data_IF_975066933461
#
_entry.id   IF_975066933461
#
_cell.length_a   1.000
_cell.length_b   1.000
_cell.length_c   1.000
_cell.angle_alpha   90.00
_cell.angle_beta   90.00
_cell.angle_gamma   90.00
#
_symmetry.space_group_name_H-M   'P 1'
#
loop_
_entity.id
_entity.type
_entity.pdbx_description
1 polymer ?
#
# COMPACT_ATOMS: atom_id res chain seq x y z
N UNK A 1 43.45 -23.27 -5.71
CA UNK A 1 43.52 -21.55 -5.68
C UNK A 1 41.98 -22.22 -5.94
N UNK A 2 40.96 -21.34 -5.14
CA UNK A 2 39.71 -20.75 -5.54
C UNK A 2 40.11 -18.90 -5.74
N UNK A 3 39.30 -19.03 -7.13
CA UNK A 3 39.07 -17.90 -7.42
C UNK A 3 38.42 -16.90 -6.83
N UNK A 4 38.76 -15.44 -6.69
CA UNK A 4 38.33 -14.37 -5.82
C UNK A 4 37.11 -14.01 -5.81
N UNK A 5 36.07 -14.62 -4.78
CA UNK A 5 34.51 -14.28 -5.24
C UNK A 5 34.23 -12.90 -4.93
N UNK A 6 35.19 -11.89 -4.43
CA UNK A 6 35.50 -10.15 -3.60
C UNK A 6 34.64 -9.50 -4.82
N UNK A 7 34.84 -9.30 -6.09
CA UNK A 7 34.47 -8.59 -6.92
C UNK A 7 33.24 -8.28 -6.88
N UNK A 8 32.33 -9.49 -7.30
CA UNK A 8 30.51 -9.35 -7.52
C UNK A 8 29.85 -8.49 -6.37
N UNK A 9 29.95 -9.23 -5.52
CA UNK A 9 29.81 -8.34 -3.87
C UNK A 9 29.42 -6.74 -4.16
N UNK A 10 30.22 -6.05 -4.58
CA UNK A 10 29.86 -4.36 -4.83
C UNK A 10 29.13 -3.83 -5.87
N UNK A 11 29.03 -4.58 -6.48
CA UNK A 11 27.92 -3.92 -7.59
C UNK A 11 26.74 -4.44 -7.13
N UNK A 12 26.51 -6.05 -6.64
CA UNK A 12 24.82 -6.18 -6.07
C UNK A 12 24.59 -5.49 -5.18
N UNK A 13 25.29 -5.05 -3.86
CA UNK A 13 25.17 -3.87 -2.69
C UNK A 13 24.79 -2.94 -3.50
N UNK A 14 25.39 -1.67 -4.61
CA UNK A 14 25.40 -0.98 -5.26
C UNK A 14 23.28 -0.66 -6.02
N UNK A 15 23.46 -1.85 -6.74
CA UNK A 15 21.53 -2.16 -7.31
C UNK A 15 20.72 -2.41 -6.52
N UNK A 16 20.89 -3.01 -5.24
CA UNK A 16 20.32 -2.94 -3.76
C UNK A 16 19.86 -1.98 -3.01
N UNK A 17 20.87 -1.03 -3.01
CA UNK A 17 20.56 0.32 -2.56
C UNK A 17 20.15 1.59 -3.27
N UNK A 18 20.28 1.06 -4.77
CA UNK A 18 19.56 1.89 -5.38
C UNK A 18 18.55 1.25 -5.25
N UNK A 19 17.74 0.19 -5.64
CA UNK A 19 16.52 0.01 -6.02
C UNK A 19 15.39 0.18 -4.61
N UNK A 20 16.14 0.05 -3.25
CA UNK A 20 15.55 0.28 -1.83
C UNK A 20 15.31 1.87 -2.00
N UNK A 21 16.03 2.83 -2.47
CA UNK A 21 16.12 3.84 -2.68
C UNK A 21 15.08 4.30 -3.63
N UNK A 22 15.14 3.49 -4.68
CA UNK A 22 13.79 3.62 -5.67
C UNK A 22 12.42 3.82 -5.00
N UNK A 23 12.39 2.41 -4.19
CA UNK A 23 10.92 2.04 -3.33
C UNK A 23 10.90 3.27 -2.07
N UNK A 24 12.01 3.49 -1.63
CA UNK A 24 11.46 5.01 -0.48
C UNK A 24 11.20 6.57 -1.38
N UNK A 25 11.81 6.24 -2.74
CA UNK A 25 11.14 7.84 -3.64
C UNK A 25 9.78 7.29 -3.70
N UNK A 26 9.22 6.17 -3.95
CA UNK A 26 7.93 6.21 -4.56
C UNK A 26 6.68 6.64 -3.40
N UNK A 27 7.31 6.27 -2.57
CA UNK A 27 6.10 6.82 -0.96
C UNK A 27 6.82 8.24 -0.79
N UNK A 28 7.41 8.92 -0.98
CA UNK A 28 8.12 10.12 -0.72
C UNK A 28 6.99 11.66 -0.83
N UNK A 29 6.13 11.57 -2.31
CA UNK A 29 5.32 12.34 -2.71
C UNK A 29 4.34 12.88 -1.42
N UNK A 30 3.93 11.63 -0.56
CA UNK A 30 2.77 11.39 0.45
C UNK A 30 3.50 11.83 1.60
N UNK A 31 4.96 12.16 1.77
CA UNK A 31 5.30 12.01 3.07
C UNK A 31 5.89 14.23 3.33
N UNK A 32 6.04 14.37 2.53
CA UNK A 32 6.06 15.82 2.20
C UNK A 32 4.76 16.70 2.68
N UNK A 33 3.68 16.00 3.53
CA UNK A 33 3.24 17.38 4.59
C UNK A 33 1.58 17.40 3.30
N UNK A 34 1.89 17.19 2.07
CA UNK A 34 0.56 17.33 1.43
C UNK A 34 -0.63 16.71 1.74
N UNK A 35 -2.10 17.40 1.80
CA UNK A 35 -2.73 16.45 1.98
C UNK A 35 -4.13 16.62 0.65
N UNK A 36 -5.12 15.74 1.03
CA UNK A 36 -6.33 15.52 -0.43
C UNK A 36 -6.37 14.67 -1.17
N UNK A 37 -7.09 14.62 -1.84
CA UNK A 37 -7.65 13.69 -3.21
C UNK A 37 -7.46 13.70 -4.11
N UNK A 38 -6.68 14.87 -4.47
CA UNK A 38 -6.07 15.18 -5.87
C UNK A 38 -4.31 14.70 -5.89
N UNK A 39 -4.22 13.35 -7.00
CA UNK A 39 -3.26 13.09 -7.10
C UNK A 39 -2.17 14.38 -7.89
N UNK A 40 -2.55 15.12 -8.32
CA UNK A 40 -1.88 16.37 -8.84
C UNK A 40 -1.13 16.93 -7.92
N UNK A 41 -1.45 17.40 -6.45
CA UNK A 41 -1.23 17.78 -5.20
C UNK A 41 -0.08 17.09 -5.04
N UNK A 42 0.08 16.04 -5.27
CA UNK A 42 1.25 14.96 -4.77
C UNK A 42 2.49 14.83 -6.54
N UNK A 43 2.03 15.32 -7.44
CA UNK A 43 3.10 15.33 -8.50
C UNK A 43 3.18 13.76 -9.24
N UNK A 44 1.93 13.00 -8.70
CA UNK A 44 2.45 11.57 -8.77
C UNK A 44 2.98 11.34 -9.93
N UNK A 45 2.08 11.71 -11.06
CA UNK A 45 2.53 11.48 -12.36
C UNK A 45 3.62 11.83 -12.88
N UNK A 46 4.41 13.02 -12.50
CA UNK A 46 5.69 13.79 -12.97
C UNK A 46 6.42 13.01 -12.40
N UNK A 47 6.25 12.52 -10.76
CA UNK A 47 7.05 11.96 -10.35
C UNK A 47 7.13 10.03 -10.52
N UNK A 48 6.36 9.64 -11.05
CA UNK A 48 6.58 7.91 -11.18
C UNK A 48 7.48 8.10 -12.69
N UNK A 49 7.12 9.50 -13.75
CA UNK A 49 7.75 9.40 -14.84
C UNK A 49 9.31 9.51 -14.62
N UNK A 50 9.54 9.93 -13.57
CA UNK A 50 10.82 9.76 -13.23
C UNK A 50 11.64 8.67 -12.16
N UNK A 51 10.35 7.65 -12.26
CA UNK A 51 11.54 6.72 -11.65
C UNK A 51 11.06 5.24 -12.18
N UNK A 52 10.34 5.33 -13.57
CA UNK A 52 9.53 3.94 -14.32
C UNK A 52 10.43 4.12 -15.10
N UNK A 53 10.63 3.18 -16.54
CA UNK A 53 11.38 3.32 -17.92
C UNK A 53 10.05 3.86 -18.69
N UNK A 54 10.46 4.83 -19.75
CA UNK A 54 9.87 5.43 -20.72
C UNK A 54 8.58 4.32 -21.49
N UNK A 55 7.66 4.79 -21.62
CA UNK A 55 6.55 3.74 -23.00
C UNK A 55 6.68 2.25 -22.21
N UNK A 56 6.49 1.39 -23.09
CA UNK A 56 5.81 0.21 -23.12
C UNK A 56 6.54 -0.72 -22.18
N UNK A 57 7.93 -0.56 -21.65
CA UNK A 57 8.71 -1.35 -21.19
C UNK A 57 8.64 -1.40 -19.87
N UNK A 58 7.78 -0.67 -18.88
CA UNK A 58 7.25 -0.24 -17.47
C UNK A 58 5.98 -1.27 -17.28
N UNK A 59 5.99 -2.21 -16.23
CA UNK A 59 5.12 -3.05 -16.16
C UNK A 59 4.58 -2.60 -14.40
N UNK A 60 3.65 -2.52 -13.91
CA UNK A 60 3.27 -2.59 -12.68
C UNK A 60 2.00 -3.44 -12.08
N UNK A 61 2.22 -4.19 -11.02
CA UNK A 61 0.69 -5.05 -10.67
C UNK A 61 0.80 -3.98 -9.15
N UNK A 62 -0.60 -4.33 -8.97
CA UNK A 62 -1.40 -3.65 -7.67
C UNK A 62 -2.23 -4.83 -7.27
N UNK A 63 -1.74 -5.42 -6.20
CA UNK A 63 -2.60 -6.94 -4.81
C UNK A 63 -2.52 -7.50 -6.55
N UNK A 64 -2.49 -7.97 -7.32
CA UNK A 64 -2.59 -8.90 -8.53
C UNK A 64 -2.77 -7.96 -10.07
N UNK A 65 -3.42 -7.19 -9.73
CA UNK A 65 -4.23 -6.36 -11.17
C UNK A 65 -3.18 -5.58 -11.83
N UNK A 66 -3.08 -5.82 -12.96
CA UNK A 66 -2.08 -5.75 -13.85
C UNK A 66 -2.59 -4.77 -14.69
N UNK A 67 -1.61 -3.38 -14.82
CA UNK A 67 -1.96 -2.35 -15.70
C UNK A 67 -1.41 -1.00 -15.97
N UNK A 68 0.10 -1.48 -15.22
CA UNK A 68 1.13 -0.14 -15.58
C UNK A 68 0.88 0.67 -14.77
N UNK A 69 1.77 1.66 -15.25
CA UNK A 69 0.93 3.09 -13.99
C UNK A 69 -0.42 3.34 -13.71
N UNK A 70 -1.04 3.33 -14.10
CA UNK A 70 -2.45 3.26 -14.66
C UNK A 70 -3.21 2.48 -13.44
N UNK A 71 -3.23 1.41 -12.93
CA UNK A 71 -3.50 0.47 -11.72
C UNK A 71 -2.35 1.34 -10.33
N UNK A 72 -1.91 1.91 -10.33
CA UNK A 72 -1.20 2.08 -9.37
C UNK A 72 -1.73 3.63 -8.95
N UNK A 73 -1.87 4.74 -10.07
CA UNK A 73 -2.91 5.72 -9.82
C UNK A 73 -4.10 5.24 -9.28
N UNK A 74 -4.72 4.72 -9.81
CA UNK A 74 -6.47 3.96 -9.51
C UNK A 74 -6.03 3.49 -7.87
N UNK A 75 -5.26 3.12 -7.92
CA UNK A 75 -5.06 2.66 -6.49
C UNK A 75 -4.61 3.77 -5.28
N UNK A 76 -3.82 5.05 -5.75
CA UNK A 76 -3.56 6.01 -4.99
C UNK A 76 -4.84 6.91 -5.19
N UNK A 77 -5.57 7.19 -5.92
CA UNK A 77 -6.84 8.19 -6.11
C UNK A 77 -7.99 7.31 -5.24
N UNK A 78 -7.92 5.84 -5.27
CA UNK A 78 -8.55 5.42 -4.45
C UNK A 78 -8.81 5.48 -2.79
N UNK A 79 -7.16 4.96 -2.34
CA UNK A 79 -7.08 5.13 -1.15
C UNK A 79 -7.29 6.47 -0.41
N UNK A 80 -6.90 7.79 -1.90
CA UNK A 80 -6.36 9.51 -0.86
C UNK A 80 -7.79 9.66 -1.23
N UNK A 81 -9.06 9.42 -1.93
CA UNK A 81 -10.24 9.86 -1.31
C UNK A 81 -10.51 9.76 -0.29
N UNK A 82 -10.22 9.29 0.62
CA UNK A 82 -10.76 8.99 2.58
C UNK A 82 -9.72 9.57 3.35
N UNK A 83 -8.73 9.20 3.06
CA UNK A 83 -7.23 8.76 3.76
C UNK A 83 -6.08 9.40 3.53
N UNK A 84 -4.98 10.03 4.84
CA UNK A 84 -4.24 10.49 4.00
C UNK A 84 -2.73 9.45 4.52
N UNK A 85 -1.92 9.33 3.83
CA UNK A 85 -0.45 8.99 3.94
C UNK A 85 0.34 9.69 4.82
N UNK A 86 0.03 9.64 6.30
CA UNK A 86 0.74 10.14 7.19
C UNK A 86 2.69 10.10 7.20
N UNK A 87 2.43 8.81 6.59
CA UNK A 87 3.82 8.44 7.17
C UNK A 87 4.42 6.86 6.25
N UNK A 88 5.45 6.66 5.74
CA UNK A 88 5.55 5.54 4.63
C UNK A 88 7.35 4.81 5.54
N UNK A 89 7.60 3.86 5.53
CA UNK A 89 8.75 3.55 6.19
C UNK A 89 9.30 2.03 5.27
N UNK A 90 10.07 1.90 4.20
CA UNK A 90 10.60 1.00 3.82
C UNK A 90 11.76 0.21 4.48
N UNK A 91 10.95 -1.21 5.33
CA UNK A 91 12.32 -1.77 6.08
C UNK A 91 13.37 -2.65 4.84
N UNK A 92 14.34 -2.45 4.68
CA UNK A 92 15.42 -3.11 4.40
C UNK A 92 15.62 -4.00 4.98
N UNK A 93 15.90 -5.40 4.31
CA UNK A 93 16.38 -6.44 5.41
C UNK A 93 18.21 -5.73 5.58
N UNK A 94 18.29 -4.50 6.53
CA UNK A 94 19.54 -4.08 6.70
C UNK A 94 20.55 -5.26 7.89
N UNK A 95 20.73 -5.87 7.58
CA UNK A 95 21.74 -6.97 8.07
C UNK A 95 21.40 -8.79 8.19
N UNK A 96 20.37 -8.79 6.93
CA UNK A 96 19.96 -10.61 6.57
C UNK A 96 21.15 -10.23 5.60
N UNK A 97 21.62 -11.76 5.49
CA UNK A 97 22.73 -11.91 4.56
C UNK A 97 21.55 -11.65 3.20
N UNK A 98 22.39 -11.53 1.98
CA UNK A 98 21.87 -11.61 0.77
C UNK A 98 22.10 -13.25 0.56
N UNK A 99 21.57 -14.05 1.08
CA UNK A 99 21.90 -15.27 0.57
C UNK A 99 21.21 -16.06 -0.66
N UNK A 100 20.35 -15.36 -0.98
CA UNK A 100 19.58 -15.41 -2.11
C UNK A 100 19.23 -14.10 -2.76
N UNK A 101 19.48 -14.59 -4.62
CA UNK A 101 19.77 -13.16 -4.82
C UNK A 101 17.88 -12.67 -5.45
N UNK A 102 17.07 -13.40 -5.56
CA UNK A 102 15.55 -13.17 -5.48
C UNK A 102 15.18 -11.73 -3.77
N UNK A 103 16.33 -12.23 -3.09
CA UNK A 103 15.67 -10.72 -1.60
C UNK A 103 16.04 -9.81 -2.21
N UNK A 104 16.98 -9.14 -3.12
CA UNK A 104 17.63 -8.37 -3.57
C UNK A 104 16.24 -7.46 -4.42
N UNK A 105 15.37 -8.03 -4.49
CA UNK A 105 14.40 -7.34 -5.63
C UNK A 105 12.93 -7.74 -4.58
N UNK A 106 12.71 -7.70 -3.48
CA UNK A 106 11.34 -8.13 -2.36
C UNK A 106 11.81 -7.21 -1.39
N UNK A 107 10.98 -5.63 -1.13
CA UNK A 107 11.10 -4.81 0.12
C UNK A 107 9.75 -5.19 0.75
N UNK A 108 10.32 -4.84 1.78
CA UNK A 108 8.43 -5.07 3.03
C UNK A 108 8.86 -3.47 3.76
N UNK A 109 7.82 -3.18 4.18
CA UNK A 109 7.67 -1.68 4.96
C UNK A 109 6.38 -1.74 5.58
N UNK A 110 6.05 -0.67 5.88
CA UNK A 110 4.49 -0.17 6.24
C UNK A 110 4.06 1.21 5.87
N UNK A 111 2.88 1.83 5.75
CA UNK A 111 2.66 3.45 5.63
C UNK A 111 1.36 3.05 6.26
N UNK A 112 1.22 4.64 7.09
CA UNK A 112 0.08 5.16 8.23
C UNK A 112 -0.59 5.75 7.43
N UNK A 113 -1.70 5.53 7.64
CA UNK A 113 -3.40 6.20 7.38
C UNK A 113 -3.58 7.26 8.57
N UNK A 114 -4.49 8.39 8.26
CA UNK A 114 -4.86 9.11 8.86
C UNK A 114 -6.56 8.77 7.89
N UNK A 115 -7.82 8.82 8.77
CA UNK A 115 -8.94 9.10 8.08
C UNK A 115 -8.95 10.97 8.29
N UNK A 116 -9.61 11.12 7.42
CA UNK A 116 -9.20 12.59 7.31
C UNK A 116 -10.15 13.30 6.37
N UNK A 117 -10.90 12.40 5.56
CA UNK A 117 -12.28 12.87 4.64
C UNK A 117 -13.20 12.19 4.46
N UNK A 118 -14.47 12.29 4.36
CA UNK A 118 -15.47 11.13 3.84
C UNK A 118 -15.04 10.20 2.82
N UNK A 119 -15.03 8.98 3.04
CA UNK A 119 -15.34 7.85 1.87
C UNK A 119 -15.94 7.00 1.43
N UNK A 120 -16.82 7.11 0.85
CA UNK A 120 -17.88 6.18 0.40
C UNK A 120 -19.26 6.71 1.18
N UNK A 121 -19.19 7.95 1.88
CA UNK A 121 -20.09 7.89 2.87
C UNK A 121 -19.81 7.68 4.69
N UNK A 122 -18.43 6.96 4.15
CA UNK A 122 -18.13 6.77 5.71
C UNK A 122 -17.38 7.99 6.24
N UNK A 123 -17.87 8.61 6.89
CA UNK A 123 -17.38 9.90 8.14
C UNK A 123 -15.87 9.66 8.94
N UNK A 124 -15.15 10.65 8.82
CA UNK A 124 -13.83 10.55 10.02
C UNK A 124 -14.46 10.78 11.15
N UNK A 125 -14.30 9.93 11.99
CA UNK A 125 -14.70 9.77 13.87
C UNK A 125 -13.36 9.63 14.12
N UNK A 126 -12.78 9.93 15.44
CA UNK A 126 -11.94 9.70 16.36
C UNK A 126 -11.78 7.78 15.85
N UNK A 127 -12.86 7.05 16.61
CA UNK A 127 -12.45 5.99 16.77
C UNK A 127 -12.49 5.52 14.87
N UNK A 128 -12.42 5.21 14.10
CA UNK A 128 -12.60 5.41 12.24
C UNK A 128 -11.53 3.90 12.05
N UNK A 129 -10.31 4.23 12.78
CA UNK A 129 -9.16 3.18 12.26
C UNK A 129 -8.70 2.83 13.16
N UNK A 130 -9.36 2.43 14.90
CA UNK A 130 -8.70 1.91 15.60
C UNK A 130 -8.84 0.44 15.52
N UNK A 131 -7.57 -0.50 15.81
CA UNK A 131 -8.10 -1.47 15.78
C UNK A 131 -8.95 -2.59 16.89
N UNK A 132 -9.90 -3.15 16.88
CA UNK A 132 -9.84 -4.28 18.23
C UNK A 132 -8.16 -4.56 18.41
N UNK A 133 -7.60 -3.86 19.81
CA UNK A 133 -6.61 -4.48 20.07
C UNK A 133 -7.02 -5.74 20.46
N UNK A 134 -5.90 -6.81 20.03
CA UNK A 134 -5.97 -8.22 20.40
C UNK A 134 -5.67 -8.25 21.63
N UNK A 135 -7.41 -8.84 21.69
CA UNK A 135 -7.75 -9.10 23.49
C UNK A 135 -6.39 -10.45 23.52
N UNK A 136 -5.32 -9.94 24.47
CA UNK A 136 -3.86 -10.57 24.58
C UNK A 136 -4.85 -11.79 25.61
N UNK A 137 -5.44 -12.63 25.54
CA UNK A 137 -5.87 -13.88 26.29
C UNK A 137 -4.75 -15.12 25.66
N UNK A 138 -3.51 -14.75 26.39
CA UNK A 138 -2.76 -15.60 26.20
C UNK A 138 -3.05 -17.12 26.67
N UNK A 139 -3.44 -17.83 25.83
CA UNK A 139 -3.72 -19.59 26.23
C UNK A 139 -2.44 -20.30 25.73
N UNK A 140 -1.76 -20.36 26.87
CA UNK A 140 -0.46 -21.63 26.61
C UNK A 140 -0.52 -22.64 26.05
N UNK A 141 0.47 -22.40 25.29
CA UNK A 141 1.44 -24.00 25.00
C UNK A 141 0.38 -25.73 24.41
N UNK A 142 1.00 -25.93 22.94
CA UNK A 142 1.40 -27.11 23.11
C UNK A 142 2.31 -27.12 21.65
N UNK A 143 3.57 -28.14 22.22
CA UNK A 143 4.65 -28.59 21.49
C UNK A 143 4.77 -29.49 20.33
N UNK A 144 5.13 -29.53 19.12
CA UNK A 144 5.48 -31.12 18.15
C UNK A 144 4.94 -31.29 17.18
N UNK A 145 4.50 -31.38 16.05
CA UNK A 145 6.17 -32.14 15.52
C UNK A 145 6.02 -32.26 13.92
N UNK A 146 7.57 -32.03 13.26
CA UNK A 146 7.62 -31.51 11.68
C UNK A 146 7.07 -32.78 11.36
N UNK A 147 6.94 -32.75 9.68
CA UNK A 147 7.03 -33.68 8.13
C UNK A 147 7.82 -32.64 7.89
N UNK A 148 8.77 -33.76 7.19
CA UNK A 148 9.60 -33.60 5.76
C UNK A 148 8.89 -33.56 4.59
N UNK A 149 8.44 -32.94 3.29
CA UNK A 149 8.14 -33.21 2.19
C UNK A 149 9.27 -33.32 0.98
N UNK A 150 9.30 -34.20 0.27
CA UNK A 150 10.77 -33.96 -0.87
C UNK A 150 10.04 -33.79 -2.18
N UNK A 151 10.71 -33.14 -2.41
CA UNK A 151 9.89 -32.45 -3.98
C UNK A 151 11.29 -32.65 -4.98
N UNK A 152 10.42 -33.58 -5.92
CA UNK A 152 10.41 -33.62 -7.35
C UNK A 152 10.08 -32.87 -8.46
N UNK A 153 10.94 -32.50 -8.94
CA UNK A 153 11.28 -31.20 -10.29
C UNK A 153 10.13 -31.81 -11.38
N UNK A 154 9.38 -30.80 -11.30
CA UNK A 154 9.24 -30.41 -13.43
C UNK A 154 8.73 -28.88 -13.71
N UNK A 155 8.97 -27.73 -14.22
CA UNK A 155 8.48 -26.75 -14.49
C UNK A 155 8.28 -26.96 -15.87
N UNK A 156 7.27 -25.47 -16.24
CA UNK A 156 6.72 -24.12 -15.40
C UNK A 156 5.54 -24.19 -15.46
N UNK A 157 4.65 -24.36 -15.04
CA UNK A 157 3.30 -23.63 -15.22
C UNK A 157 3.52 -21.68 -14.23
N UNK A 158 3.30 -21.18 -14.62
CA UNK A 158 3.14 -19.42 -13.57
C UNK A 158 1.85 -19.61 -13.06
N UNK A 159 1.70 -20.56 -11.95
CA UNK A 159 0.82 -20.31 -10.88
C UNK A 159 1.05 -19.54 -9.80
N UNK A 160 1.14 -18.34 -9.43
CA UNK A 160 1.95 -17.79 -7.97
C UNK A 160 0.95 -18.15 -7.37
N UNK A 161 0.89 -19.54 -6.72
CA UNK A 161 0.52 -19.83 -5.32
C UNK A 161 1.41 -19.38 -3.93
N UNK A 162 0.10 -18.45 -3.88
CA UNK A 162 0.27 -17.54 -2.56
C UNK A 162 0.49 -18.70 -1.63
N UNK A 163 1.77 -19.19 -0.95
CA UNK A 163 2.25 -19.70 0.29
C UNK A 163 2.96 -18.64 1.25
N UNK A 164 1.68 -18.22 1.89
CA UNK A 164 2.00 -17.30 3.36
C UNK A 164 1.98 -18.18 3.84
N UNK A 165 3.50 -19.14 4.62
CA UNK A 165 3.72 -19.66 5.69
C UNK A 165 4.26 -18.47 6.83
N UNK A 166 3.70 -17.27 7.16
CA UNK A 166 4.05 -16.69 7.65
C UNK A 166 5.29 -17.76 9.11
N UNK A 167 6.45 -17.57 9.31
CA UNK A 167 7.07 -18.51 9.94
C UNK A 167 6.59 -17.50 11.57
N UNK A 168 5.86 -17.98 12.69
CA UNK A 168 5.38 -16.97 13.72
C UNK A 168 7.08 -16.99 14.26
N UNK A 169 7.30 -15.73 14.14
CA UNK A 169 8.37 -15.12 14.97
C UNK A 169 7.62 -14.43 15.87
N UNK A 170 7.31 -14.65 17.25
CA UNK A 170 6.75 -13.92 18.45
C UNK A 170 7.72 -12.69 18.47
N UNK A 171 7.08 -11.72 18.09
CA UNK A 171 7.06 -10.48 18.59
C UNK A 171 5.71 -9.67 18.44
N UNK A 172 5.49 -9.63 20.11
CA UNK A 172 4.40 -9.49 20.47
C UNK A 172 4.99 -7.71 20.85
N UNK A 173 4.57 -7.04 19.41
CA UNK A 173 3.71 -5.53 20.22
C UNK A 173 3.19 -4.93 18.69
N UNK A 174 2.00 -5.23 18.46
CA UNK A 174 0.71 -4.53 17.56
C UNK A 174 0.78 -3.09 18.08
N UNK A 175 1.67 -2.32 18.07
CA UNK A 175 2.15 -0.66 18.05
C UNK A 175 0.65 -0.09 17.72
N UNK A 176 -0.54 0.30 18.05
CA UNK A 176 -1.48 1.41 18.30
C UNK A 176 -0.05 2.80 17.98
N UNK A 177 0.82 3.24 16.96
CA UNK A 177 1.39 4.23 16.97
C UNK A 177 1.03 5.63 17.07
N UNK A 178 0.68 5.73 18.66
CA UNK A 178 0.18 7.18 18.36
C UNK A 178 1.23 7.96 18.28
N UNK A 179 0.83 8.57 16.54
CA UNK A 179 1.74 9.50 16.20
C UNK A 179 1.68 11.35 16.44
N UNK A 180 2.42 11.67 17.19
CA UNK A 180 2.03 13.10 18.08
C UNK A 180 2.36 14.31 16.76
N UNK A 181 1.30 14.41 16.12
CA UNK A 181 2.07 15.65 15.38
C UNK A 181 1.92 17.01 16.17
N UNK A 182 3.35 16.91 16.66
CA UNK A 182 3.25 18.64 16.97
C UNK A 182 3.33 19.26 15.70
N UNK A 183 2.28 20.33 15.85
CA UNK A 183 2.65 21.63 14.87
C UNK A 183 2.86 22.71 15.27
N UNK A 184 4.32 23.22 14.97
CA UNK A 184 5.13 24.61 15.98
C UNK A 184 4.44 25.33 15.01
N UNK A 185 3.12 26.15 15.44
CA UNK A 185 2.56 27.89 15.40
C UNK A 185 3.02 28.04 16.86
N UNK A 186 3.47 29.32 16.28
CA UNK A 186 4.36 30.22 17.06
C UNK A 186 3.14 31.47 17.43
N UNK A 187 2.24 31.32 18.11
CA UNK A 187 1.47 32.31 18.71
C UNK A 187 0.94 32.21 20.18
N UNK A 188 1.19 32.94 20.80
CA UNK A 188 0.78 32.90 22.45
C UNK A 188 -0.58 32.87 22.51
N UNK A 189 -1.58 32.15 22.90
CA UNK A 189 -2.67 31.92 23.57
C UNK A 189 -3.31 31.20 24.10
N UNK A 190 -3.11 31.40 25.57
CA UNK A 190 -3.71 30.29 26.57
C UNK A 190 -5.02 29.79 26.38
N UNK A 191 -5.32 28.73 25.41
CA UNK A 191 -6.45 28.23 25.41
C UNK A 191 -6.42 26.58 25.38
N UNK A 192 -7.13 26.12 26.59
CA UNK A 192 -6.99 24.19 26.14
C UNK A 192 -6.48 23.27 25.48
N UNK A 193 -5.66 23.63 24.35
CA UNK A 193 -5.01 22.29 23.54
C UNK A 193 -5.76 20.58 23.92
N UNK A 194 -6.93 20.63 23.53
CA UNK A 194 -7.25 19.56 23.12
C UNK A 194 -6.95 18.51 22.28
N UNK A 195 -5.95 18.10 22.28
CA UNK A 195 -5.07 17.33 21.71
C UNK A 195 -5.83 16.22 20.93
N UNK A 196 -5.83 16.56 20.02
CA UNK A 196 -7.00 15.55 18.87
C UNK A 196 -5.92 14.73 18.34
N UNK A 197 -6.36 13.38 19.32
CA UNK A 197 -5.16 12.20 18.85
C UNK A 197 -5.89 11.92 17.12
N UNK A 198 -5.17 12.25 16.05
CA UNK A 198 -5.53 11.48 15.18
C UNK A 198 -5.16 9.94 15.41
N UNK A 199 -6.79 8.99 15.04
CA UNK A 199 -5.98 7.92 14.50
C UNK A 199 -5.41 7.60 13.17
N UNK A 200 -4.82 6.42 13.59
CA UNK A 200 -3.93 5.67 12.14
C UNK A 200 -4.13 4.86 12.28
N UNK A 201 -3.83 4.37 11.02
CA UNK A 201 -3.36 2.82 10.98
C UNK A 201 -2.83 2.47 10.24
N UNK A 202 -1.61 1.54 10.85
CA UNK A 202 0.06 0.88 9.98
C UNK A 202 -0.81 0.05 9.00
N UNK A 203 -0.12 0.11 7.68
CA UNK A 203 -0.70 -1.17 7.26
C UNK A 203 0.65 -1.10 6.49
N UNK A 204 1.14 -2.57 6.42
CA UNK A 204 2.47 -3.09 6.04
C UNK A 204 2.16 -3.27 4.26
N UNK A 205 3.28 -3.40 4.16
CA UNK A 205 2.79 -3.58 2.37
C UNK A 205 4.59 -4.53 2.00
N UNK A 206 4.34 -5.13 1.01
CA UNK A 206 5.97 -5.57 0.30
C UNK A 206 5.62 -5.13 -0.97
N UNK A 207 6.54 -5.34 -1.89
CA UNK A 207 6.91 -4.30 -3.03
C UNK A 207 8.32 -5.39 -3.72
N UNK A 208 7.94 -5.56 -4.73
CA UNK A 208 8.89 -6.27 -5.63
C UNK A 208 9.05 -5.13 -6.75
N UNK A 209 10.26 -5.15 -7.20
CA UNK A 209 10.90 -4.09 -8.13
C UNK A 209 12.06 -4.93 -8.66
N UNK A 210 12.28 -4.45 -10.01
CA UNK A 210 13.05 -4.59 -11.18
C UNK A 210 13.65 -3.45 -11.69
N UNK A 211 14.67 -3.21 -12.21
CA UNK A 211 15.27 -1.93 -12.51
C UNK A 211 16.32 -2.10 -13.17
N UNK A 212 16.40 -1.07 -14.42
CA UNK A 212 17.80 -1.06 -15.41
C UNK A 212 19.02 -0.15 -14.07
N UNK A 213 19.84 -0.98 -14.58
CA UNK A 213 21.09 -0.59 -13.58
C UNK A 213 21.58 0.50 -14.25
N UNK A 214 21.33 0.53 -15.44
CA UNK A 214 22.02 2.27 -15.86
C UNK A 214 20.98 3.36 -16.11
N UNK A 215 20.10 3.44 -15.48
CA UNK A 215 19.18 4.35 -15.95
C UNK A 215 18.58 4.72 -14.51
N UNK A 216 18.79 4.22 -13.27
CA UNK A 216 18.03 3.96 -12.24
C UNK A 216 16.52 4.11 -12.36
N UNK A 217 16.12 3.23 -13.13
CA UNK A 217 14.47 3.27 -13.69
C UNK A 217 13.90 2.00 -13.35
N UNK A 218 13.02 1.84 -13.06
CA UNK A 218 12.06 0.93 -12.68
C UNK A 218 11.42 0.41 -14.05
N UNK A 219 11.67 -1.01 -14.73
CA UNK A 219 10.87 -1.95 -15.30
C UNK A 219 9.80 -2.63 -14.66
N UNK A 220 9.43 -3.05 -13.90
CA UNK A 220 8.72 -3.86 -12.98
C UNK A 220 8.77 -3.72 -11.61
N UNK A 221 7.46 -3.29 -11.20
CA UNK A 221 6.70 -2.85 -9.94
C UNK A 221 5.49 -3.97 -9.50
N UNK A 222 5.80 -4.46 -8.43
CA UNK A 222 4.44 -5.50 -7.85
C UNK A 222 4.30 -4.51 -6.70
N UNK A 223 3.47 -4.39 -6.41
CA UNK A 223 2.95 -3.63 -4.94
C UNK A 223 1.83 -4.50 -4.31
N UNK A 224 1.89 -4.94 -3.22
CA UNK A 224 0.89 -5.70 -2.31
C UNK A 224 0.55 -5.28 -1.13
N UNK A 225 -0.39 -4.89 -0.67
CA UNK A 225 -1.09 -4.29 0.89
C UNK A 225 -2.22 -4.72 1.25
N UNK A 226 -2.64 -5.38 2.17
CA UNK A 226 -3.78 -5.45 2.42
C UNK A 226 -4.61 -4.08 2.58
N UNK A 227 -4.29 -3.43 2.17
CA UNK A 227 -5.13 -2.21 2.94
C UNK A 227 -6.52 -2.02 2.67
N UNK A 228 -7.56 -2.33 1.87
CA UNK A 228 -9.03 -2.71 1.90
C UNK A 228 -9.54 -3.74 2.46
N UNK A 229 -8.64 -4.52 3.06
CA UNK A 229 -9.14 -5.70 3.63
C UNK A 229 -8.80 -5.14 5.28
N UNK A 230 -8.01 -4.63 5.58
CA UNK A 230 -7.53 -3.75 6.59
C UNK A 230 -8.64 -2.43 7.48
N UNK A 231 -9.25 -2.04 6.07
CA UNK A 231 -10.31 -0.86 5.95
C UNK A 231 -11.70 -1.81 6.32
N UNK A 232 -12.00 -2.64 5.46
CA UNK A 232 -12.72 -3.80 5.78
C UNK A 232 -13.25 -4.21 7.14
N UNK A 233 -12.55 -4.87 7.67
CA UNK A 233 -12.52 -5.57 9.36
C UNK A 233 -12.38 -3.93 10.23
N UNK A 234 -12.19 -3.00 9.98
CA UNK A 234 -12.56 -2.06 11.24
C UNK A 234 -14.23 -2.08 11.66
N UNK A 235 -14.01 -1.89 12.90
CA UNK A 235 -15.52 -1.86 13.24
C UNK A 235 -16.38 -0.81 13.10
N UNK A 236 -15.95 -0.07 12.74
CA UNK A 236 -17.03 1.53 12.28
C UNK A 236 -16.84 1.52 10.54
N UNK A 237 -15.95 0.76 10.09
CA UNK A 237 -16.32 0.74 8.75
C UNK A 237 -18.01 0.40 8.16
N UNK A 238 -18.87 1.07 7.55
CA UNK A 238 -19.95 1.19 7.54
C UNK A 238 -20.39 -0.58 6.75
N UNK A 239 -21.17 -1.23 6.99
CA UNK A 239 -21.51 -2.26 5.58
C UNK A 239 -21.68 -1.89 4.13
N UNK A 240 -22.12 -1.08 4.20
CA UNK A 240 -21.98 -0.30 2.55
C UNK A 240 -20.54 -0.48 2.17
N UNK A 241 -20.09 0.04 2.94
CA UNK A 241 -18.69 0.63 2.32
C UNK A 241 -17.90 -0.74 2.13
N UNK A 242 -17.89 -1.47 3.31
CA UNK A 242 -17.42 -2.89 3.66
C UNK A 242 -17.69 -3.60 2.08
N UNK A 243 -19.05 -3.62 1.59
CA UNK A 243 -19.57 -4.24 0.09
C UNK A 243 -18.75 -3.58 -0.95
N UNK A 244 -18.30 -2.44 -1.21
CA UNK A 244 -17.89 -1.51 -2.16
C UNK A 244 -16.28 -2.54 -2.27
N UNK A 245 -15.67 -2.40 -1.00
CA UNK A 245 -14.29 -2.54 -0.66
C UNK A 245 -14.03 -4.06 -0.67
N UNK A 246 -15.19 -5.03 -0.96
CA UNK A 246 -15.32 -6.48 -1.40
C UNK A 246 -15.26 -6.47 -2.72
N UNK A 247 -15.76 -5.38 -3.65
CA UNK A 247 -16.29 -5.93 -4.69
C UNK A 247 -15.32 -5.09 -5.93
N UNK A 248 -14.31 -5.49 -7.02
CA UNK A 248 -13.14 -5.51 -7.78
C UNK A 248 -14.14 -4.41 -8.88
N UNK A 249 -15.25 -5.04 -8.85
CA UNK A 249 -15.90 -4.45 -9.95
C UNK A 249 -15.94 -2.53 -9.05
N UNK A 250 -16.74 -2.44 -8.30
CA UNK A 250 -16.81 -1.14 -8.01
C UNK A 250 -15.98 -0.41 -7.28
N UNK A 251 -14.60 -1.03 -7.17
CA UNK A 251 -13.19 -0.42 -6.64
C UNK A 251 -12.81 0.08 -8.15
N UNK A 252 -13.27 -0.45 -8.72
CA UNK A 252 -12.79 -0.48 -10.81
C UNK A 252 -13.94 0.38 -11.13
N UNK A 253 -14.59 1.22 -10.75
CA UNK A 253 -15.73 1.69 -11.36
C UNK A 253 -15.72 3.44 -10.32
N UNK A 254 -15.24 2.82 -8.92
CA UNK A 254 -14.64 4.02 -8.23
C UNK A 254 -13.67 5.26 -8.72
N UNK A 255 -12.66 4.20 -9.50
CA UNK A 255 -11.25 4.30 -9.91
C UNK A 255 -11.79 5.27 -11.30
N UNK A 256 -12.95 4.73 -12.15
CA UNK A 256 -13.06 5.47 -13.47
C UNK A 256 -13.62 7.26 -13.07
N UNK A 257 -14.95 7.05 -11.97
CA UNK A 257 -15.23 8.17 -11.59
C UNK A 257 -14.03 9.13 -11.12
N UNK A 258 -13.07 8.50 -10.49
CA UNK A 258 -11.93 10.08 -10.10
C UNK A 258 -11.45 10.21 -11.23
N UNK A 259 -11.34 9.29 -12.42
CA UNK A 259 -10.14 9.65 -13.34
C UNK A 259 -11.38 10.71 -14.12
N UNK A 260 -12.42 10.52 -14.26
CA UNK A 260 -13.43 11.44 -15.30
C UNK A 260 -13.75 12.90 -13.95
N UNK A 261 -13.01 13.01 -12.91
CA UNK A 261 -13.11 14.37 -11.98
C UNK A 261 -13.89 14.52 -11.70
N UNK A 262 -14.54 13.43 -10.61
CA UNK A 262 -16.53 13.43 -10.50
C UNK A 262 -15.26 13.27 -8.50
N UNK A 263 -15.72 14.44 -7.47
CA UNK A 263 -14.86 14.76 -6.48
C UNK A 263 -15.58 13.13 -5.84
N UNK A 264 -14.53 13.57 -4.57
CA UNK A 264 -15.17 12.12 -3.88
C UNK A 264 -15.95 11.95 -2.85
N UNK A 265 -16.06 13.23 -2.72
CA UNK A 265 -17.18 13.17 -1.45
C UNK A 265 -18.58 13.30 -1.91
N UNK A 266 -18.61 13.21 -3.51
CA UNK A 266 -20.21 12.92 -4.18
C UNK A 266 -20.14 11.34 -4.36
N UNK A 267 -19.56 10.77 -4.19
CA UNK A 267 -19.59 9.21 -4.43
C UNK A 267 -19.60 8.61 -2.97
N UNK A 268 -21.12 7.81 -2.77
CA UNK A 268 -21.39 7.26 -2.10
C UNK A 268 -21.75 5.83 -2.15
N UNK A 269 -21.11 4.82 -0.71
CA UNK A 269 -21.40 3.53 -1.45
C UNK A 269 -22.41 3.27 -1.80
N UNK A 270 -23.45 3.89 -1.52
CA UNK A 270 -24.88 3.26 -1.76
C UNK A 270 -25.28 3.72 -3.31
N UNK A 271 -24.52 5.03 -3.84
CA UNK A 271 -23.99 4.96 -5.75
C UNK A 271 -23.35 4.43 -6.26
N UNK A 272 -22.44 4.12 -5.45
CA UNK A 272 -21.85 2.38 -6.45
C UNK A 272 -22.20 1.61 -6.41
N UNK A 273 -22.27 0.60 -5.51
CA UNK A 273 -23.37 -0.38 -5.50
C UNK A 273 -24.51 -0.57 -6.31
N UNK A 274 -25.02 1.14 -6.91
CA UNK A 274 -26.12 1.01 -7.48
C UNK A 274 -25.30 1.27 -8.90
N UNK A 275 -24.75 1.86 -8.96
CA UNK A 275 -23.64 2.32 -10.69
C UNK A 275 -23.24 0.81 -10.88
N UNK A 276 -22.84 -0.37 -9.86
CA UNK A 276 -22.13 -1.55 -10.85
C UNK A 276 -23.06 -2.40 -11.16
N UNK A 277 -24.54 -2.22 -10.39
CA UNK A 277 -25.29 -3.19 -11.20
C UNK A 277 -25.79 -3.05 -12.39
N UNK A 278 -26.30 -1.71 -12.55
CA UNK A 278 -26.66 -0.74 -13.97
C UNK A 278 -25.30 0.17 -14.43
N UNK A 279 -24.23 -0.45 -14.93
CA UNK A 279 -23.26 -0.03 -15.60
C UNK A 279 -22.64 0.88 -16.79
N UNK A 280 -23.92 0.06 -17.50
CA UNK A 280 -23.96 0.60 -19.47
C UNK A 280 -24.75 2.25 -19.05
N UNK A 281 -26.16 2.65 -18.27
CA UNK A 281 -26.91 3.57 -18.14
C UNK A 281 -25.58 4.38 -17.49
N UNK A 282 -24.74 4.32 -16.40
CA UNK A 282 -24.18 4.69 -15.44
C UNK A 282 -23.08 5.88 -16.79
N UNK A 283 -22.13 4.64 -17.00
CA UNK A 283 -21.36 5.10 -18.02
C UNK A 283 -21.99 6.31 -19.24
N UNK A 284 -23.19 6.01 -19.71
CA UNK A 284 -24.03 6.61 -20.88
C UNK A 284 -24.38 8.25 -20.30
N UNK A 285 -24.56 8.14 -18.68
CA UNK A 285 -25.49 9.26 -18.56
C UNK A 285 -24.03 10.29 -17.56
N UNK A 286 -22.97 9.65 -17.84
CA UNK A 286 -21.95 10.51 -17.01
C UNK A 286 -20.85 10.97 -18.48
N UNK A 287 -21.62 10.50 -19.86
CA UNK A 287 -20.86 10.87 -20.99
C UNK A 287 -19.35 9.82 -20.98
N UNK A 288 -19.03 9.10 -20.63
CA UNK A 288 -17.59 8.67 -20.26
C UNK A 288 -17.68 7.22 -21.55
N UNK A 289 -19.21 6.62 -22.35
CA UNK A 289 -19.11 6.39 -23.71
C UNK A 289 -19.16 6.73 -24.83
#
# INVERSE_FOLDING_TARGET
MRPCIMMECGAQRQTHDMLRHTVERLWHPFTLGHRGADLKTYRLREHLAGLCCPGNMFTCQVNGHLGGMRVLEDFFATLLSGFDIIHASVEGSRGMPLSKPADMCNYTGYYVLAHTRPFLGWEPSPTSLRGVAPNSALAATTTHSGTEYGFNGAAPETASRSAFLLSDVDGDDGTDAMVTLSGETNVETVQSNAVSSVYTLAVPFTTHVEGLVGQSCLSHLVLRTPVMELLRTRHECPDAVQKCLDSPEALKMFATLRRAGVKPELVTAKTLLSATQSNAAWMSALGIL
#
